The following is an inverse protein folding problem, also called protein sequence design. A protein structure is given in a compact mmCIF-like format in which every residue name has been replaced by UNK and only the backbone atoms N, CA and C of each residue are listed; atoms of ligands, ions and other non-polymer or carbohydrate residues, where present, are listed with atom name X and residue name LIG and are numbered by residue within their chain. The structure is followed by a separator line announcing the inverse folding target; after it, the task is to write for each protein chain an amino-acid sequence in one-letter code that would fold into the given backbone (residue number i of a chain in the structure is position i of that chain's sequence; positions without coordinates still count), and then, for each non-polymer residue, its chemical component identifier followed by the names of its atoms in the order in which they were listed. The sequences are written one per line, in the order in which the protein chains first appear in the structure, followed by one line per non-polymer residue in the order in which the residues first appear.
data_IF_931066802850
#
_entry.id   IF_931066802850
#
_cell.length_a   1.000
_cell.length_b   1.000
_cell.length_c   1.000
_cell.angle_alpha   90.00
_cell.angle_beta   90.00
_cell.angle_gamma   90.00
#
_symmetry.space_group_name_H-M   'P 1'
#
loop_
_entity.id
_entity.type
_entity.pdbx_description
1 polymer ?
#
# COMPACT_ATOMS: atom_id res chain seq x y z
N UNK A 1 17.61 -1.85 5.62
CA UNK A 1 15.85 -0.86 6.36
C UNK A 1 15.10 -1.65 5.72
N UNK A 2 13.46 -1.33 6.16
CA UNK A 2 12.73 -2.06 4.80
C UNK A 2 12.27 0.01 4.26
N UNK A 3 12.95 -0.20 3.01
CA UNK A 3 12.66 0.65 1.94
C UNK A 3 10.92 1.10 1.66
N UNK A 4 10.33 1.93 2.34
CA UNK A 4 8.77 1.87 1.95
C UNK A 4 9.24 2.75 0.71
N UNK A 5 8.83 1.81 -0.52
CA UNK A 5 8.79 2.04 -1.97
C UNK A 5 7.86 3.01 -2.64
N UNK A 6 6.68 3.21 -1.94
CA UNK A 6 5.98 4.18 -2.23
C UNK A 6 5.79 5.43 -1.21
N UNK A 7 4.64 6.58 -1.18
CA UNK A 7 4.76 6.98 0.01
C UNK A 7 3.08 7.15 0.04
N UNK A 8 2.24 7.37 1.56
CA UNK A 8 1.04 7.59 1.64
C UNK A 8 0.64 8.81 0.81
N UNK A 9 -0.49 8.59 0.31
CA UNK A 9 -0.97 9.35 -0.73
C UNK A 9 -0.77 9.05 -2.45
N UNK A 10 -0.11 8.47 -2.87
CA UNK A 10 0.34 8.01 -4.11
C UNK A 10 -0.63 7.44 -4.76
N UNK A 11 -0.65 7.90 -6.02
CA UNK A 11 -1.56 6.87 -6.60
C UNK A 11 -0.73 5.46 -7.67
N UNK A 12 -1.27 4.37 -7.42
CA UNK A 12 -0.81 2.95 -8.14
C UNK A 12 -1.85 2.30 -8.71
N UNK A 13 -1.26 1.59 -9.37
CA UNK A 13 -2.09 0.21 -10.14
C UNK A 13 -1.51 -0.84 -9.46
N UNK A 14 -2.60 -1.33 -8.95
CA UNK A 14 -2.73 -2.92 -8.61
C UNK A 14 -2.79 -3.78 -9.03
N UNK A 15 -1.84 -4.80 -9.56
CA UNK A 15 -2.08 -6.31 -10.11
C UNK A 15 -2.86 -6.93 -9.87
N UNK A 16 -3.71 -7.41 -10.37
CA UNK A 16 -5.40 -8.00 -10.53
C UNK A 16 -6.31 -7.27 -9.94
N UNK A 17 -6.44 -6.23 -10.05
CA UNK A 17 -7.13 -5.16 -9.28
C UNK A 17 -7.48 -3.75 -10.38
N UNK A 18 -8.18 -4.32 -11.42
CA UNK A 18 -8.25 -2.89 -12.02
C UNK A 18 -8.69 -1.76 -11.35
N UNK A 19 -8.37 -0.72 -12.05
CA UNK A 19 -8.76 0.68 -11.35
C UNK A 19 -7.87 0.91 -10.55
N UNK A 20 -7.62 2.58 -10.20
CA UNK A 20 -6.44 3.67 -9.59
C UNK A 20 -6.99 3.53 -8.50
N UNK A 21 -5.88 2.64 -7.23
CA UNK A 21 -5.96 3.00 -5.87
C UNK A 21 -4.79 4.40 -5.21
N UNK A 22 -5.52 4.48 -3.98
CA UNK A 22 -4.28 5.52 -3.27
C UNK A 22 -4.00 5.18 -2.11
N UNK A 23 -2.82 4.35 -1.94
CA UNK A 23 -2.22 4.64 -0.86
C UNK A 23 -2.76 5.66 0.27
N UNK A 24 -3.17 4.72 1.61
CA UNK A 24 -3.69 5.51 2.19
C UNK A 24 -2.35 5.37 3.63
N UNK A 25 -2.15 3.70 3.82
CA UNK A 25 -1.15 3.78 4.79
C UNK A 25 -0.19 2.66 4.70
N UNK A 26 0.88 2.72 5.20
CA UNK A 26 1.28 1.58 5.19
C UNK A 26 1.59 0.62 6.11
N UNK A 27 1.36 -0.67 6.61
CA UNK A 27 1.36 -1.77 7.61
C UNK A 27 2.44 -1.95 8.14
N UNK A 28 2.57 -1.52 9.22
CA UNK A 28 3.51 -1.83 10.28
C UNK A 28 3.36 -2.66 11.86
N UNK A 29 3.97 -3.45 11.36
CA UNK A 29 4.08 -4.60 12.33
C UNK A 29 5.19 -4.17 13.73
N UNK A 30 4.98 -4.32 14.71
CA UNK A 30 5.66 -4.06 15.70
C UNK A 30 6.13 -5.66 16.71
N UNK A 31 7.60 -5.49 16.21
CA UNK A 31 8.50 -6.87 17.09
C UNK A 31 8.93 -5.91 18.12
N UNK A 32 8.65 -6.43 19.34
CA UNK A 32 9.47 -5.83 20.59
C UNK A 32 9.33 -4.17 20.57
N UNK A 33 10.64 -3.99 20.58
CA UNK A 33 10.96 -2.36 20.89
C UNK A 33 10.82 -1.85 19.09
N UNK A 34 10.86 -2.76 18.21
CA UNK A 34 11.20 -2.29 16.67
C UNK A 34 9.70 -2.32 15.97
N UNK A 35 9.32 -1.47 15.34
CA UNK A 35 8.18 -1.06 14.32
C UNK A 35 9.15 -1.18 13.04
N UNK A 36 8.96 -2.38 12.32
CA UNK A 36 9.10 -2.97 11.24
C UNK A 36 7.97 -2.46 9.76
N UNK A 37 7.91 -2.17 8.82
CA UNK A 37 7.30 -2.10 7.73
C UNK A 37 7.03 -3.47 7.30
N UNK A 38 5.72 -4.01 6.91
CA UNK A 38 5.78 -5.52 6.55
C UNK A 38 5.85 -5.65 4.81
N UNK A 39 5.60 -4.25 4.22
CA UNK A 39 6.04 -4.26 2.56
C UNK A 39 3.80 -4.25 2.43
N UNK A 40 3.25 -4.38 3.26
CA UNK A 40 1.62 -4.10 2.96
C UNK A 40 1.22 -2.42 2.82
N UNK A 41 0.30 -2.24 1.72
CA UNK A 41 -0.43 -0.92 2.31
C UNK A 41 -1.49 -1.21 1.54
N UNK A 42 -2.05 -0.17 2.67
CA UNK A 42 -3.80 -0.11 2.67
C UNK A 42 -3.95 0.61 1.49
N UNK A 43 -4.46 0.37 0.68
CA UNK A 43 -5.21 1.41 -0.67
C UNK A 43 -6.54 1.44 -0.58
N UNK A 44 -7.30 2.77 -1.04
CA UNK A 44 -8.22 2.91 -1.88
C UNK A 44 -9.17 2.80 -3.21
N UNK A 45 -9.74 2.41 -3.83
CA UNK A 45 -9.86 2.19 -4.83
C UNK A 45 -10.57 4.04 -5.14
N UNK A 46 -10.09 4.81 -5.77
CA UNK A 46 -10.78 6.34 -6.38
C UNK A 46 -11.86 5.93 -6.93
N UNK A 47 -12.10 4.97 -7.96
CA UNK A 47 -13.33 4.91 -8.77
C UNK A 47 -14.92 3.82 -7.81
N UNK A 48 -14.62 3.14 -7.45
CA UNK A 48 -15.17 2.52 -6.33
C UNK A 48 -15.59 2.79 -4.76
N UNK A 49 -14.72 3.48 -4.74
CA UNK A 49 -14.53 4.05 -3.17
C UNK A 49 -13.77 2.93 -2.46
N UNK A 50 -13.55 1.68 -2.62
CA UNK A 50 -13.44 0.50 -2.11
C UNK A 50 -11.88 0.34 -1.13
N UNK A 51 -11.55 -0.24 0.05
CA UNK A 51 -10.74 -0.04 0.79
C UNK A 51 -10.11 -1.45 0.93
N UNK A 52 -8.83 -1.48 0.58
CA UNK A 52 -7.98 -3.16 0.68
C UNK A 52 -6.31 -2.93 0.91
N UNK A 53 -6.14 -3.81 1.64
CA UNK A 53 -4.84 -4.23 1.91
C UNK A 53 -4.11 -5.25 0.73
N UNK A 54 -2.99 -4.50 0.11
CA UNK A 54 -2.31 -4.58 -0.90
C UNK A 54 -0.64 -5.14 -0.28
N UNK A 55 0.04 -6.07 -1.23
CA UNK A 55 1.72 -5.79 -1.03
C UNK A 55 2.23 -4.82 -1.92
N UNK A 56 2.91 -3.92 -1.30
CA UNK A 56 3.90 -3.03 -2.15
C UNK A 56 4.52 -3.30 -3.48
N UNK A 57 4.81 -4.17 -3.08
CA UNK A 57 5.19 -4.90 -4.36
C UNK A 57 4.74 -5.46 -5.45
N UNK A 58 3.55 -5.71 -5.05
CA UNK A 58 2.21 -5.97 -6.56
C UNK A 58 1.89 -4.58 -7.01
N UNK A 59 2.04 -3.56 -6.23
CA UNK A 59 1.94 -2.18 -6.59
C UNK A 59 3.02 -1.02 -7.41
N UNK A 60 2.32 -1.02 -8.95
CA UNK A 60 3.33 -0.18 -9.49
C UNK A 60 2.85 1.24 -9.78
N UNK A 61 3.81 2.55 -10.38
CA UNK A 61 3.10 3.68 -10.46
C UNK A 61 2.09 3.51 -11.34
N UNK A 62 0.87 5.08 -10.99
CA UNK A 62 -0.31 4.85 -11.80
C UNK A 62 0.24 6.00 -13.05
#
# INVERSE_FOLDING_TARGET
MAVQKYNDGVKVLVKNNPGTWIILEHETIKKGATTKVTGKVKCKNIETGMIKFFSENGCSPA
#
